data_IF_788323000410
#
_entry.id   IF_788323000410
#
_cell.length_a   1.000
_cell.length_b   1.000
_cell.length_c   1.000
_cell.angle_alpha   90.00
_cell.angle_beta   90.00
_cell.angle_gamma   90.00
#
_symmetry.space_group_name_H-M   'P 1'
#
loop_
_entity.id
_entity.type
_entity.pdbx_description
1 polymer ?
#
# COMPACT_ATOMS: atom_id res chain seq x y z
N UNK A 1 -9.72 -7.06 -18.98
CA UNK A 1 -8.34 -7.38 -17.83
C UNK A 1 -8.36 -8.52 -16.87
N UNK A 2 -7.37 -9.67 -17.00
CA UNK A 2 -7.68 -10.50 -16.04
C UNK A 2 -6.57 -11.10 -14.84
N UNK A 3 -7.39 -10.80 -13.27
CA UNK A 3 -6.47 -10.47 -12.32
C UNK A 3 -5.37 -11.58 -12.57
N UNK A 4 -5.54 -12.61 -12.88
CA UNK A 4 -4.58 -13.51 -12.37
C UNK A 4 -3.42 -13.57 -13.47
N UNK A 5 -3.08 -12.62 -14.39
CA UNK A 5 -2.20 -12.50 -15.14
C UNK A 5 -1.21 -11.84 -13.95
N UNK A 6 -1.35 -11.00 -13.63
CA UNK A 6 -0.71 -10.19 -12.24
C UNK A 6 -0.01 -10.41 -11.07
N UNK A 7 -0.96 -12.08 -10.87
CA UNK A 7 -0.67 -12.77 -9.69
C UNK A 7 0.71 -13.79 -10.27
N UNK A 8 0.55 -14.17 -11.31
CA UNK A 8 1.53 -14.79 -11.78
C UNK A 8 2.91 -14.22 -11.26
N UNK A 9 3.63 -14.71 -11.15
CA UNK A 9 5.26 -14.53 -10.31
C UNK A 9 6.05 -14.20 -11.45
N UNK A 10 5.48 -14.73 -12.48
CA UNK A 10 6.84 -14.69 -13.94
C UNK A 10 6.40 -13.49 -14.46
N UNK A 11 5.19 -12.75 -14.48
CA UNK A 11 4.81 -11.57 -15.27
C UNK A 11 4.67 -10.04 -14.19
N UNK A 12 4.90 -10.32 -13.02
CA UNK A 12 5.06 -9.36 -12.21
C UNK A 12 6.72 -8.61 -12.92
N UNK A 13 6.48 -7.24 -13.69
CA UNK A 13 7.67 -6.58 -14.17
C UNK A 13 9.37 -6.90 -13.43
N UNK A 14 9.80 -8.30 -13.99
CA UNK A 14 11.25 -8.22 -13.03
C UNK A 14 12.02 -7.54 -13.88
N UNK A 15 12.00 -6.38 -14.50
CA UNK A 15 12.86 -5.77 -15.46
C UNK A 15 12.98 -4.03 -15.45
N UNK A 16 11.98 -3.66 -14.71
CA UNK A 16 11.79 -2.34 -14.45
C UNK A 16 11.91 -1.51 -12.98
N UNK A 17 13.29 -1.25 -12.81
CA UNK A 17 13.75 -1.09 -11.44
C UNK A 17 12.87 0.28 -10.72
N UNK A 18 11.99 -0.02 -9.54
CA UNK A 18 11.34 1.04 -9.15
C UNK A 18 12.01 2.33 -8.99
N UNK A 19 13.15 2.35 -8.82
CA UNK A 19 14.17 3.63 -8.36
C UNK A 19 14.32 3.66 -6.62
N UNK A 20 14.11 2.66 -6.32
CA UNK A 20 14.34 3.21 -4.59
C UNK A 20 15.58 3.25 -4.32
N UNK A 21 16.25 2.27 -5.36
CA UNK A 21 17.94 2.29 -5.16
C UNK A 21 19.00 3.60 -4.95
N UNK A 22 18.33 4.47 -5.63
CA UNK A 22 19.20 5.68 -5.56
C UNK A 22 18.78 6.63 -4.30
N UNK A 23 17.44 6.12 -3.93
CA UNK A 23 17.04 7.01 -2.39
C UNK A 23 17.71 6.44 -1.37
N UNK A 24 18.03 7.14 -0.44
CA UNK A 24 18.93 6.75 1.19
C UNK A 24 18.42 8.18 1.98
N UNK A 25 18.13 7.16 2.77
CA UNK A 25 18.05 7.85 3.94
C UNK A 25 18.82 8.19 5.58
N UNK A 26 19.68 8.98 5.59
CA UNK A 26 20.70 9.12 6.70
C UNK A 26 20.33 8.51 7.62
N UNK A 27 21.11 7.50 8.40
CA UNK A 27 20.50 6.52 9.20
C UNK A 27 20.85 7.69 10.86
N UNK A 28 19.99 7.86 11.66
CA UNK A 28 20.27 7.69 12.81
C UNK A 28 20.16 7.05 14.01
N UNK A 29 21.78 6.87 14.52
CA UNK A 29 21.88 5.64 15.16
C UNK A 29 21.49 5.96 16.48
N UNK A 30 21.07 7.17 17.48
CA UNK A 30 20.55 7.32 18.28
C UNK A 30 19.43 8.50 18.29
N UNK A 31 18.10 7.95 18.15
CA UNK A 31 17.27 9.35 17.84
C UNK A 31 17.22 9.68 19.31
N UNK A 32 16.96 11.11 19.42
CA UNK A 32 16.24 11.53 20.69
C UNK A 32 14.79 11.53 20.45
N UNK A 33 14.17 10.14 20.03
CA UNK A 33 12.67 10.10 19.88
C UNK A 33 12.49 8.68 20.58
N UNK A 34 11.12 8.65 21.02
CA UNK A 34 10.43 7.55 21.31
C UNK A 34 10.14 6.46 20.42
N UNK A 35 10.09 5.24 20.40
CA UNK A 35 9.42 4.45 18.71
C UNK A 35 7.98 4.73 19.32
N UNK A 36 7.35 4.76 20.45
CA UNK A 36 5.79 4.72 20.52
C UNK A 36 5.40 6.76 20.57
N UNK A 37 6.08 7.23 20.17
CA UNK A 37 6.03 8.59 19.66
C UNK A 37 5.29 8.70 18.54
N UNK A 38 5.99 7.55 17.76
CA UNK A 38 5.83 7.79 16.19
C UNK A 38 4.48 8.06 16.06
N UNK A 39 3.79 9.26 14.81
CA UNK A 39 2.92 9.10 14.80
C UNK A 39 2.49 9.10 13.36
N UNK A 40 1.63 7.67 12.98
CA UNK A 40 1.83 7.74 11.35
C UNK A 40 0.18 8.11 10.27
N UNK A 41 -0.85 9.00 11.48
CA UNK A 41 -1.67 9.58 10.90
C UNK A 41 -1.28 9.95 9.78
N UNK A 42 -2.44 10.10 9.25
CA UNK A 42 -2.40 11.06 7.69
C UNK A 42 -3.76 11.79 7.78
N UNK A 43 -3.89 12.24 6.31
CA UNK A 43 -5.16 12.58 6.13
C UNK A 43 -5.07 12.32 4.21
N UNK A 44 -6.29 11.97 3.60
CA UNK A 44 -6.18 12.28 2.25
C UNK A 44 -7.86 12.92 1.77
N UNK A 45 -8.01 13.27 1.18
CA UNK A 45 -9.40 14.26 0.65
C UNK A 45 -10.14 14.22 1.79
N UNK A 46 -9.86 15.10 3.14
CA UNK A 46 -10.42 15.34 4.00
C UNK A 46 -11.00 14.26 5.07
N UNK A 47 -10.38 12.85 4.49
CA UNK A 47 -10.99 11.75 5.74
C UNK A 47 -8.88 11.75 6.10
N UNK A 48 -9.47 10.93 7.75
CA UNK A 48 -7.95 11.21 8.39
C UNK A 48 -8.00 9.44 8.29
N UNK A 49 -6.58 9.06 8.61
CA UNK A 49 -6.02 7.70 8.37
C UNK A 49 -5.51 7.35 9.48
N UNK A 50 -4.89 5.91 9.27
CA UNK A 50 -3.77 5.69 10.28
C UNK A 50 -2.77 5.45 10.13
N UNK A 51 -2.25 5.50 8.94
CA UNK A 51 -1.28 5.26 8.22
C UNK A 51 -0.94 5.92 6.71
N UNK A 52 -0.09 6.75 6.27
CA UNK A 52 -0.15 7.29 4.58
C UNK A 52 -0.24 6.05 3.98
N UNK A 53 -0.90 5.25 3.92
CA UNK A 53 -0.86 3.92 2.89
C UNK A 53 -2.19 4.05 1.91
N UNK A 54 -2.04 3.47 0.97
CA UNK A 54 -3.73 3.67 -0.05
C UNK A 54 -3.19 2.25 -0.60
N UNK A 55 -4.62 1.61 -0.72
CA UNK A 55 -5.11 0.40 -1.47
C UNK A 55 -5.23 1.15 -3.11
N UNK A 56 -4.34 0.98 -4.09
CA UNK A 56 -5.13 1.48 -5.00
C UNK A 56 -5.69 0.77 -6.08
N UNK A 57 -6.36 1.59 -7.04
CA UNK A 57 -7.29 0.38 -7.99
C UNK A 57 -6.31 -0.45 -8.89
N UNK A 58 -7.46 -1.55 -8.72
CA UNK A 58 -6.43 -3.34 -8.95
C UNK A 58 -7.69 -3.93 -9.97
N UNK A 59 -8.73 -3.98 -9.74
CA UNK A 59 -9.76 -4.57 -10.11
C UNK A 59 -11.13 -4.34 -10.44
N UNK A 60 -12.10 -4.54 -11.63
CA UNK A 60 -12.97 -3.95 -11.48
C UNK A 60 -14.10 -4.83 -13.14
N UNK A 61 -14.97 -4.51 -12.96
CA UNK A 61 -15.59 -5.00 -14.31
C UNK A 61 -15.85 -6.79 -14.68
N UNK A 62 -15.89 -7.70 -13.94
CA UNK A 62 -15.45 -8.78 -13.94
C UNK A 62 -16.16 -9.59 -12.88
N UNK A 63 -16.41 -11.01 -12.89
CA UNK A 63 -17.25 -11.46 -12.00
C UNK A 63 -16.27 -11.56 -10.76
N UNK A 64 -14.74 -12.01 -10.48
CA UNK A 64 -13.97 -12.34 -9.78
C UNK A 64 -13.39 -11.08 -9.09
N UNK A 65 -13.06 -9.61 -9.69
CA UNK A 65 -13.17 -8.50 -8.72
C UNK A 65 -13.90 -7.92 -7.94
N UNK A 66 -15.49 -8.40 -7.84
CA UNK A 66 -16.06 -8.68 -6.45
C UNK A 66 -15.64 -9.06 -5.57
N UNK A 67 -15.35 -9.85 -5.81
CA UNK A 67 -14.55 -10.87 -4.15
C UNK A 67 -13.52 -10.25 -3.91
N UNK A 68 -12.74 -9.93 -4.49
CA UNK A 68 -11.08 -9.05 -4.38
C UNK A 68 -11.37 -8.02 -4.07
N UNK A 69 -12.16 -6.93 -4.32
CA UNK A 69 -12.92 -5.70 -3.86
C UNK A 69 -12.90 -5.79 -2.37
N UNK A 70 -14.08 -6.81 -2.14
CA UNK A 70 -14.43 -6.91 -0.62
C UNK A 70 -13.79 -7.00 -0.10
N UNK A 71 -12.32 -8.24 -0.34
CA UNK A 71 -11.57 -8.18 1.07
C UNK A 71 -10.68 -6.95 0.98
N UNK A 72 -9.87 -6.22 0.00
CA UNK A 72 -9.45 -5.50 0.13
C UNK A 72 -9.96 -4.03 0.84
N UNK A 73 -11.08 -4.00 0.79
CA UNK A 73 -12.15 -3.09 1.68
C UNK A 73 -12.71 -3.55 2.94
N UNK A 74 -12.08 -4.62 2.97
CA UNK A 74 -12.75 -5.08 4.80
C UNK A 74 -11.40 -4.90 5.60
N UNK A 75 -10.36 -5.02 4.98
CA UNK A 75 -8.69 -5.14 5.02
C UNK A 75 -7.95 -3.74 5.40
N UNK A 76 -8.50 -2.93 4.35
CA UNK A 76 -8.50 -1.62 4.26
C UNK A 76 -9.31 -0.85 5.77
N UNK A 77 -10.51 -1.08 6.09
CA UNK A 77 -11.21 -0.73 7.10
C UNK A 77 -10.61 -1.08 8.07
N UNK A 78 -10.48 -2.36 8.46
CA UNK A 78 -9.57 -2.92 9.91
C UNK A 78 -8.69 -2.04 10.20
N UNK A 79 -7.46 -2.03 9.36
CA UNK A 79 -6.39 -1.24 9.11
C UNK A 79 -6.58 0.46 9.05
N UNK A 80 -7.77 0.62 9.29
CA UNK A 80 -7.84 2.17 8.67
C UNK A 80 -7.07 2.90 7.94
N UNK A 81 -6.87 2.32 6.89
CA UNK A 81 -6.21 2.78 5.85
C UNK A 81 -7.29 3.48 4.08
N UNK A 82 -6.59 4.09 3.42
CA UNK A 82 -7.86 4.12 2.21
C UNK A 82 -7.60 2.94 1.05
#
# INVERSE_FOLDING_TARGET
MRASLVLDRRTAPATVAAGWEYIHFEHCALPELDLTQIDLRASLLGKAMRAPLLISSMAGGMPRAEAINRHLSEAAQALRIA
#
